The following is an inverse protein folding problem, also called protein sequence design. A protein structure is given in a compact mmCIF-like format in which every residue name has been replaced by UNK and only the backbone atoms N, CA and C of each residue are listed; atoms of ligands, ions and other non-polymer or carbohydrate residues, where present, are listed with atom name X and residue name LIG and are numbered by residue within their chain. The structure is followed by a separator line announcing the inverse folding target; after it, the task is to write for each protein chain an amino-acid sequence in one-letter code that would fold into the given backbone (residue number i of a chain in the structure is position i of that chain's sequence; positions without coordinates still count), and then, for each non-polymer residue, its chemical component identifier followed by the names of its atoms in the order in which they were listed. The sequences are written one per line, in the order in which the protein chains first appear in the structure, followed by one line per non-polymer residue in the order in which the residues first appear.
data_IF_892013528532
#
_entry.id   IF_892013528532
#
_cell.length_a   1.000
_cell.length_b   1.000
_cell.length_c   1.000
_cell.angle_alpha   90.00
_cell.angle_beta   90.00
_cell.angle_gamma   90.00
#
_symmetry.space_group_name_H-M   'P 1'
#
loop_
_entity.id
_entity.type
_entity.pdbx_description
1 polymer ?
#
# COMPACT_ATOMS: atom_id res chain seq x y z
N UNK A 1 -0.85 -4.42 16.22
CA UNK A 1 -0.95 -5.22 14.88
C UNK A 1 0.37 -5.66 15.04
N UNK A 2 0.37 -7.43 14.15
CA UNK A 2 1.39 -8.28 13.61
C UNK A 2 1.70 -7.95 12.18
N UNK A 3 2.73 -7.69 11.80
CA UNK A 3 2.88 -7.49 10.62
C UNK A 3 2.91 -9.60 10.12
N UNK A 4 2.72 -9.43 8.68
CA UNK A 4 2.47 -10.95 7.93
C UNK A 4 3.49 -10.84 6.97
N UNK A 5 3.49 -10.12 6.20
CA UNK A 5 4.53 -10.15 4.73
C UNK A 5 4.44 -8.55 4.43
N UNK A 6 5.23 -8.30 4.06
CA UNK A 6 5.94 -6.47 3.28
C UNK A 6 7.15 -6.78 2.12
N UNK A 7 6.53 -6.80 1.10
CA UNK A 7 6.62 -6.96 -0.15
C UNK A 7 6.87 -4.98 -1.00
N UNK A 8 8.07 -5.29 -1.55
CA UNK A 8 8.54 -4.18 -2.42
C UNK A 8 9.65 -4.45 -3.14
N UNK A 9 9.07 -3.72 -4.62
CA UNK A 9 10.01 -4.16 -5.83
C UNK A 9 9.62 -3.24 -6.99
N UNK A 10 9.82 -3.15 -7.76
CA UNK A 10 10.08 -2.24 -8.89
C UNK A 10 9.57 -3.59 -10.25
N UNK A 11 8.46 -3.49 -11.02
CA UNK A 11 8.06 -3.55 -11.67
C UNK A 11 7.47 -3.29 -12.56
N UNK A 12 7.35 -3.71 -13.82
CA UNK A 12 6.27 -2.43 -15.27
C UNK A 12 6.41 -1.34 -14.85
N UNK A 13 7.55 -0.46 -15.33
CA UNK A 13 7.56 1.05 -14.84
C UNK A 13 6.90 1.53 -13.42
N UNK A 14 6.61 0.70 -12.25
CA UNK A 14 5.95 0.95 -10.99
C UNK A 14 6.38 0.80 -10.14
N UNK A 15 6.63 1.30 -8.84
CA UNK A 15 7.02 0.65 -7.74
C UNK A 15 5.83 0.41 -7.24
N UNK A 16 6.05 -1.40 -6.31
CA UNK A 16 5.01 -1.86 -5.86
C UNK A 16 5.10 -1.99 -4.14
N UNK A 17 4.39 -1.72 -3.31
CA UNK A 17 4.24 -2.10 -1.86
C UNK A 17 3.02 -2.61 -1.41
N UNK A 18 3.61 -4.10 -1.38
CA UNK A 18 2.54 -4.50 -0.85
C UNK A 18 2.38 -5.51 0.92
N UNK A 19 1.67 -4.49 1.60
CA UNK A 19 1.77 -4.83 3.20
C UNK A 19 0.59 -5.69 4.42
N UNK A 20 1.05 -6.93 4.22
CA UNK A 20 -0.40 -7.60 5.02
C UNK A 20 0.07 -7.66 6.61
N UNK A 21 -1.37 -7.30 7.52
CA UNK A 21 -0.84 -7.21 9.20
C UNK A 21 -2.37 -7.64 9.48
N UNK A 22 -1.95 -8.33 10.47
CA UNK A 22 -3.04 -8.78 11.38
C UNK A 22 -3.15 -7.87 12.83
N UNK A 23 -4.70 -7.21 12.69
CA UNK A 23 -4.95 -6.82 13.61
C UNK A 23 -6.68 -6.87 14.24
N UNK A 24 -6.68 -7.36 15.46
CA UNK A 24 -7.77 -8.81 16.30
C UNK A 24 -7.80 -9.48 15.66
N UNK A 25 -9.31 -10.00 15.02
CA UNK A 25 -9.50 -10.92 14.24
C UNK A 25 -9.31 -10.90 12.93
N UNK A 26 -9.00 -9.94 12.39
CA UNK A 26 -8.95 -9.55 10.96
C UNK A 26 -7.70 -9.08 10.15
N UNK A 27 -7.44 -9.30 8.81
CA UNK A 27 -6.27 -9.91 8.29
C UNK A 27 -6.69 -8.44 6.89
N UNK A 28 -5.54 -7.77 7.12
CA UNK A 28 -5.69 -6.69 5.97
C UNK A 28 -4.96 -6.78 5.02
N UNK A 29 -4.29 -6.05 4.16
CA UNK A 29 -3.57 -5.83 3.18
C UNK A 29 -3.51 -4.18 2.65
N UNK A 30 -2.74 -3.87 2.38
CA UNK A 30 -2.33 -2.56 2.00
C UNK A 30 -1.87 -2.86 0.59
N UNK A 31 -1.82 -2.26 -0.87
CA UNK A 31 -0.94 -2.11 -1.80
C UNK A 31 -1.39 -0.83 -2.40
N UNK A 32 0.16 -0.47 -2.85
CA UNK A 32 0.34 1.34 -3.61
C UNK A 32 1.41 0.70 -4.40
N UNK A 33 0.80 1.22 -5.55
CA UNK A 33 1.45 0.94 -6.72
C UNK A 33 1.92 2.69 -7.46
N UNK A 34 3.30 2.86 -7.62
CA UNK A 34 2.95 4.12 -8.21
C UNK A 34 4.01 3.94 -9.96
N UNK A 35 3.54 4.37 -10.27
CA UNK A 35 3.48 4.20 -12.03
C UNK A 35 4.68 5.60 -11.93
N UNK A 36 5.54 5.28 -12.23
CA UNK A 36 6.43 6.65 -13.56
C UNK A 36 5.62 7.44 -14.16
N UNK A 37 4.42 7.47 -15.02
CA UNK A 37 3.99 7.89 -15.82
C UNK A 37 2.67 8.61 -15.49
N UNK A 38 2.51 8.48 -14.19
CA UNK A 38 1.03 8.55 -13.38
C UNK A 38 0.01 7.96 -13.50
N UNK A 39 -0.45 7.62 -14.82
CA UNK A 39 -1.34 7.18 -15.24
C UNK A 39 -2.17 5.99 -14.73
N UNK A 40 -1.76 4.89 -14.25
CA UNK A 40 -2.05 3.81 -13.01
C UNK A 40 -1.58 3.70 -11.52
N UNK A 41 -1.42 4.76 -10.87
CA UNK A 41 -0.91 4.74 -9.63
C UNK A 41 -2.26 4.56 -8.92
N UNK A 42 -2.18 3.84 -7.63
CA UNK A 42 -3.35 3.80 -6.33
C UNK A 42 -2.87 3.15 -5.60
N UNK A 43 -3.75 3.84 -4.44
CA UNK A 43 -3.11 3.00 -2.72
C UNK A 43 -4.40 2.80 -2.26
N UNK A 44 -4.65 1.39 -2.21
CA UNK A 44 -5.89 0.73 -1.32
C UNK A 44 -5.91 -0.25 -0.01
N UNK A 45 -6.55 -0.21 0.62
CA UNK A 45 -5.93 -1.06 1.69
C UNK A 45 -8.03 -2.18 1.42
N UNK A 46 -7.46 -3.41 1.95
CA UNK A 46 -8.39 -4.19 1.89
C UNK A 46 -8.26 -5.46 2.89
N UNK A 47 -10.04 -5.96 3.02
CA UNK A 47 -9.80 -6.76 4.21
C UNK A 47 -9.81 -8.35 3.80
N UNK A 48 -9.31 -8.95 4.42
CA UNK A 48 -10.19 -10.88 4.49
C UNK A 48 -11.28 -10.88 4.94
N UNK A 49 -12.29 -11.45 4.40
CA UNK A 49 -13.43 -12.39 4.62
C UNK A 49 -13.40 -13.37 5.31
N UNK A 50 -11.99 -14.24 4.88
CA UNK A 50 -12.40 -15.93 4.80
C UNK A 50 -12.03 -16.47 3.38
N UNK A 51 -12.31 -16.03 2.38
CA UNK A 51 -12.65 -16.13 1.05
C UNK A 51 -11.72 -15.64 0.17
N UNK A 52 -12.19 -14.01 0.56
CA UNK A 52 -11.64 -13.29 -0.52
C UNK A 52 -11.13 -11.85 -0.23
N UNK A 53 -10.50 -11.02 -0.34
CA UNK A 53 -9.64 -9.38 -0.39
C UNK A 53 -10.75 -8.68 -0.78
N UNK A 54 -11.45 -7.99 0.14
CA UNK A 54 -12.55 -7.16 -0.49
C UNK A 54 -11.83 -5.38 -0.13
N UNK A 55 -11.91 -4.86 -1.26
CA UNK A 55 -11.83 -2.79 -1.33
C UNK A 55 -12.32 -2.51 0.52
N UNK A 56 -11.85 -1.70 1.41
CA UNK A 56 -12.26 -1.09 2.65
C UNK A 56 -12.00 0.25 2.54
N UNK A 57 -11.15 0.81 1.52
CA UNK A 57 -10.63 1.93 1.56
C UNK A 57 -9.46 2.46 0.20
N UNK A 58 -9.51 3.21 -0.53
CA UNK A 58 -8.43 3.86 -1.34
C UNK A 58 -8.65 5.39 -0.91
N UNK A 59 -7.22 5.53 -1.32
CA UNK A 59 -6.55 7.36 -1.36
C UNK A 59 -6.31 7.41 -2.29
N UNK A 60 -6.38 8.38 -2.58
CA UNK A 60 -5.98 9.35 -3.74
C UNK A 60 -4.30 8.93 -3.99
N UNK A 61 -3.78 8.86 -4.95
CA UNK A 61 -2.22 8.92 -5.03
C UNK A 61 -1.57 10.19 -4.82
N UNK A 62 -2.39 11.41 -5.46
CA UNK A 62 -1.97 12.50 -4.68
C UNK A 62 -2.01 13.02 -3.15
N UNK A 63 -2.73 12.19 -2.70
CA UNK A 63 -2.37 12.88 -0.79
C UNK A 63 -1.66 11.23 -0.30
N UNK A 64 -0.60 10.95 -1.32
CA UNK A 64 0.20 9.60 -0.90
C UNK A 64 1.48 10.44 -0.71
N UNK A 65 2.58 10.08 0.39
CA UNK A 65 3.61 10.95 0.05
C UNK A 65 4.72 10.59 -0.91
N UNK A 66 4.30 8.89 -1.33
CA UNK A 66 4.96 8.25 -2.04
C UNK A 66 5.37 9.05 -3.61
N UNK A 67 5.64 10.37 -3.76
CA UNK A 67 5.10 11.14 -4.89
C UNK A 67 5.99 11.26 -6.13
N UNK A 68 7.10 10.64 -6.31
CA UNK A 68 7.52 11.04 -6.57
C UNK A 68 8.99 9.73 -7.06
N UNK A 69 8.77 8.44 -8.16
CA UNK A 69 10.13 7.20 -7.94
C UNK A 69 10.47 7.56 -9.34
N UNK A 70 10.93 7.75 -9.86
CA UNK A 70 11.81 6.82 -11.65
C UNK A 70 11.87 5.71 -11.26
N UNK A 71 11.19 4.82 -12.63
CA UNK A 71 10.99 3.63 -12.63
C UNK A 71 12.99 3.31 -13.02
N UNK A 72 13.93 4.00 -13.24
CA UNK A 72 15.44 3.82 -13.05
C UNK A 72 15.89 3.86 -11.77
N UNK A 73 15.38 4.38 -10.64
CA UNK A 73 16.34 4.07 -9.73
C UNK A 73 16.25 3.02 -9.10
N UNK A 74 17.32 2.69 -8.62
CA UNK A 74 17.52 1.38 -7.10
C UNK A 74 16.34 1.28 -6.13
N UNK A 75 16.31 0.35 -5.73
CA UNK A 75 15.55 0.18 -4.53
C UNK A 75 15.89 0.86 -3.47
N UNK A 76 16.75 1.10 -2.80
CA UNK A 76 17.99 1.92 -2.18
C UNK A 76 17.18 3.14 -2.34
N UNK A 77 17.29 3.71 -3.08
CA UNK A 77 16.44 5.06 -3.44
C UNK A 77 15.18 5.22 -3.81
N UNK A 78 14.55 4.36 -3.99
CA UNK A 78 13.01 4.49 -4.17
C UNK A 78 11.86 5.03 -3.08
N UNK A 79 12.88 4.78 -1.54
CA UNK A 79 12.25 5.57 -0.72
C UNK A 79 10.81 4.35 -0.38
N UNK A 80 11.64 3.65 0.47
CA UNK A 80 10.68 2.63 0.80
C UNK A 80 9.71 3.08 2.17
N UNK A 81 10.70 3.63 2.92
CA UNK A 81 9.84 4.55 4.03
C UNK A 81 8.36 5.23 3.77
N UNK A 82 8.05 6.11 2.81
CA UNK A 82 7.18 7.02 2.02
C UNK A 82 5.97 5.88 2.22
N UNK A 83 6.10 4.44 1.59
CA UNK A 83 5.45 4.04 0.98
C UNK A 83 4.98 3.09 2.56
N UNK A 84 5.74 3.36 3.63
CA UNK A 84 5.13 2.44 5.04
C UNK A 84 4.74 3.49 5.41
N UNK A 85 4.52 4.44 5.45
CA UNK A 85 3.75 5.66 6.23
C UNK A 85 2.51 6.09 5.40
N UNK A 86 2.59 5.55 4.29
CA UNK A 86 1.22 5.90 3.28
C UNK A 86 0.31 4.40 3.87
N UNK A 87 1.39 2.81 3.85
CA UNK A 87 0.48 2.20 4.32
C UNK A 87 -0.11 2.12 5.77
N UNK A 88 0.43 2.99 6.82
CA UNK A 88 -0.25 2.99 8.22
C UNK A 88 -1.12 3.81 8.12
N UNK A 89 -1.02 4.93 7.22
CA UNK A 89 -2.50 5.89 7.29
C UNK A 89 -3.46 5.39 6.30
N UNK A 90 -3.15 4.30 5.16
CA UNK A 90 -4.34 3.78 5.07
C UNK A 90 -5.27 2.79 5.95
N UNK A 91 -4.12 1.92 6.89
CA UNK A 91 -4.68 0.93 7.48
C UNK A 91 -4.83 1.82 8.86
N UNK A 92 -4.76 2.87 9.46
CA UNK A 92 -5.70 4.03 10.36
C UNK A 92 -7.10 4.25 10.19
N UNK A 93 -7.31 4.54 8.33
CA UNK A 93 -8.53 4.67 7.90
C UNK A 93 -9.24 3.45 8.13
N UNK A 94 -9.01 2.26 7.28
CA UNK A 94 -9.43 0.92 7.61
C UNK A 94 -9.70 0.48 9.04
N UNK A 95 -9.19 0.83 9.79
CA UNK A 95 -9.74 0.15 11.15
C UNK A 95 -11.20 1.12 11.74
N UNK A 96 -11.20 2.81 11.55
CA UNK A 96 -12.02 3.30 11.74
C UNK A 96 -13.28 3.09 10.75
N UNK A 97 -13.17 2.52 9.97
CA UNK A 97 -14.27 2.15 8.61
C UNK A 97 -14.69 0.75 9.65
N UNK A 98 -14.02 0.14 9.78
CA UNK A 98 -14.63 -1.64 10.29
C UNK A 98 -14.71 -1.74 11.36
N UNK A 99 -14.53 -0.81 12.13
CA UNK A 99 -14.79 -0.56 13.90
C UNK A 99 -14.52 -1.93 13.83
#
# INVERSE_FOLDING_TARGET
MTEIDTRFYNKDQSWYFIRIVKWNNHKLKVVIRRNAYDHQSYAKCYKFDGKQWNVVNSMPIEDCKCQVVSYAQKEVDARKELFLQDSQTLFEIAKKIIK
#
